data_IF_169229383871
#
_entry.id   IF_169229383871
#
_cell.length_a   1.000
_cell.length_b   1.000
_cell.length_c   1.000
_cell.angle_alpha   90.00
_cell.angle_beta   90.00
_cell.angle_gamma   90.00
#
_symmetry.space_group_name_H-M   'P 1'
#
loop_
_entity.id
_entity.type
_entity.pdbx_description
1 polymer ?
#
# COMPACT_ATOMS: atom_id res chain seq x y z
N UNK A 1 66.01 -8.94 39.56
CA UNK A 1 65.82 -8.05 38.13
C UNK A 1 64.90 -9.76 37.72
N UNK A 2 63.76 -9.27 37.95
CA UNK A 2 63.04 -10.90 36.88
C UNK A 2 61.60 -10.11 36.28
N UNK A 3 61.50 -9.64 35.05
CA UNK A 3 60.39 -8.90 34.57
C UNK A 3 58.92 -9.42 34.83
N UNK A 4 57.79 -8.67 35.25
CA UNK A 4 56.58 -8.80 35.56
C UNK A 4 55.65 -8.52 34.06
N UNK A 5 55.29 -8.98 33.15
CA UNK A 5 54.80 -8.56 32.04
C UNK A 5 53.18 -8.63 32.53
N UNK A 6 52.62 -7.37 32.37
CA UNK A 6 51.21 -7.03 32.57
C UNK A 6 50.53 -6.85 30.88
N UNK A 7 49.70 -7.82 30.50
CA UNK A 7 48.85 -7.80 29.21
C UNK A 7 47.38 -7.00 29.93
N UNK A 8 47.56 -5.66 29.30
CA UNK A 8 46.40 -5.48 29.27
C UNK A 8 45.66 -5.71 28.38
N UNK A 9 44.61 -6.73 28.50
CA UNK A 9 43.55 -6.51 27.60
C UNK A 9 42.42 -5.66 27.82
N UNK A 10 42.17 -5.21 26.73
CA UNK A 10 40.92 -4.09 26.66
C UNK A 10 39.98 -4.33 25.98
N UNK A 11 38.89 -4.54 26.65
CA UNK A 11 38.20 -5.83 26.35
C UNK A 11 37.08 -4.46 25.98
N UNK A 12 37.12 -4.12 24.08
CA UNK A 12 36.49 -3.25 23.82
C UNK A 12 35.00 -4.01 23.85
N UNK A 13 34.31 -3.99 24.54
CA UNK A 13 32.67 -3.86 24.62
C UNK A 13 32.09 -2.99 23.43
N UNK A 14 31.74 -3.38 22.35
CA UNK A 14 30.96 -2.66 21.18
C UNK A 14 29.76 -2.99 21.83
N UNK A 15 29.00 -2.01 22.17
CA UNK A 15 27.37 -1.75 22.03
C UNK A 15 27.11 -1.41 21.21
N UNK A 16 26.34 -3.23 20.70
CA UNK A 16 25.26 -2.97 19.81
C UNK A 16 24.10 -2.81 20.37
N UNK A 17 24.22 -0.50 19.40
CA UNK A 17 22.50 -0.59 19.70
C UNK A 17 21.99 -0.99 18.87
N UNK A 18 20.62 -1.39 19.44
CA UNK A 18 19.48 -1.74 18.87
C UNK A 18 19.59 -0.76 17.73
N UNK A 19 19.47 -1.06 16.24
CA UNK A 19 18.90 -0.26 15.16
C UNK A 19 17.89 0.02 15.23
N UNK A 20 16.93 1.03 16.15
CA UNK A 20 15.93 1.30 15.94
C UNK A 20 15.79 1.38 14.76
N UNK A 21 14.74 0.32 14.18
CA UNK A 21 14.19 0.20 12.63
C UNK A 21 13.65 1.66 12.02
N UNK A 22 14.33 2.80 11.48
CA UNK A 22 14.26 3.56 10.68
C UNK A 22 12.81 3.04 10.47
N UNK A 23 12.08 4.33 11.20
CA UNK A 23 10.40 4.15 10.51
C UNK A 23 10.55 4.49 9.35
N UNK A 24 9.68 4.14 8.76
CA UNK A 24 10.09 3.50 7.44
C UNK A 24 8.56 4.44 6.61
N UNK A 25 9.09 5.66 6.17
CA UNK A 25 7.79 6.84 5.66
C UNK A 25 7.29 5.75 4.60
N UNK A 26 5.98 5.51 5.11
CA UNK A 26 4.61 5.41 4.15
C UNK A 26 3.91 6.52 3.25
N UNK A 27 3.33 6.80 2.33
CA UNK A 27 3.08 7.36 1.28
C UNK A 27 1.86 8.28 2.06
N UNK A 28 1.72 9.50 1.84
CA UNK A 28 0.81 10.73 2.15
C UNK A 28 0.89 11.27 3.57
N UNK A 29 2.52 11.00 3.84
CA UNK A 29 2.81 11.99 4.54
C UNK A 29 2.69 10.99 6.28
N UNK A 30 2.34 9.77 6.01
CA UNK A 30 2.17 8.89 6.71
C UNK A 30 3.38 8.09 7.65
N UNK A 31 3.48 6.96 8.41
CA UNK A 31 4.73 6.37 8.83
C UNK A 31 3.85 5.19 8.71
N UNK A 32 5.10 3.98 8.14
CA UNK A 32 4.55 2.69 9.06
C UNK A 32 4.87 2.12 9.99
N UNK A 33 3.97 1.19 10.29
CA UNK A 33 4.15 0.46 11.55
C UNK A 33 3.88 1.00 12.72
N UNK A 34 3.59 2.38 12.63
CA UNK A 34 2.76 2.89 13.84
C UNK A 34 1.59 2.66 14.20
N UNK A 35 0.69 3.35 15.54
CA UNK A 35 -0.56 3.11 15.74
C UNK A 35 -1.63 3.84 15.20
N UNK A 36 -2.85 3.37 15.32
CA UNK A 36 -3.75 4.50 15.13
C UNK A 36 -3.92 5.65 15.97
N UNK A 37 -3.32 5.60 16.63
CA UNK A 37 -3.11 6.95 17.85
C UNK A 37 -1.99 7.80 17.55
N UNK A 38 -1.02 7.61 17.19
CA UNK A 38 -0.19 7.77 16.21
C UNK A 38 -0.22 8.48 14.69
N UNK A 39 -1.34 7.94 14.14
CA UNK A 39 -1.77 8.70 13.07
C UNK A 39 -2.36 9.72 13.19
N UNK A 40 -3.14 9.45 14.05
CA UNK A 40 -4.48 10.73 14.78
C UNK A 40 -3.41 11.78 15.04
N UNK A 41 -2.53 11.65 15.79
CA UNK A 41 -1.44 12.87 16.32
C UNK A 41 -0.87 13.81 14.56
N UNK A 42 -1.41 13.18 14.14
CA UNK A 42 -0.81 13.85 12.54
C UNK A 42 -1.83 14.59 12.13
N UNK A 43 -3.12 14.99 12.62
CA UNK A 43 -3.94 15.49 12.44
C UNK A 43 -4.99 14.85 11.57
N UNK A 44 -4.70 13.52 11.16
CA UNK A 44 -5.49 12.58 10.50
C UNK A 44 -7.12 12.08 11.23
N UNK A 45 -7.73 12.15 10.89
CA UNK A 45 -8.93 11.76 10.77
C UNK A 45 -9.20 10.59 10.79
N UNK A 46 -9.51 9.52 11.86
CA UNK A 46 -10.03 7.90 11.68
C UNK A 46 -11.45 7.78 11.92
N UNK A 47 -11.93 7.17 11.05
CA UNK A 47 -13.13 6.69 11.13
C UNK A 47 -13.52 4.76 10.76
N UNK A 48 -13.84 4.49 11.91
CA UNK A 48 -13.78 2.83 11.51
C UNK A 48 -15.16 2.69 10.36
N UNK A 49 -14.22 1.57 9.90
CA UNK A 49 -14.77 0.98 8.14
C UNK A 49 -15.59 -0.45 8.53
N UNK A 50 -17.00 -0.54 8.33
CA UNK A 50 -17.31 -1.94 8.45
C UNK A 50 -16.81 -3.03 7.82
N UNK A 51 -16.74 -4.18 7.88
CA UNK A 51 -16.62 -5.30 7.56
C UNK A 51 -15.24 -5.55 7.00
N UNK A 52 -14.30 -5.45 7.24
CA UNK A 52 -13.05 -5.66 6.60
C UNK A 52 -12.10 -6.69 7.12
N UNK A 53 -11.54 -7.65 6.06
CA UNK A 53 -11.03 -8.85 6.33
C UNK A 53 -9.14 -8.43 6.72
N UNK A 54 -9.05 -7.51 6.86
CA UNK A 54 -7.64 -6.98 6.96
C UNK A 54 -7.27 -6.39 8.70
N UNK A 55 -8.31 -6.80 9.54
CA UNK A 55 -7.69 -6.47 11.01
C UNK A 55 -8.50 -4.98 10.97
N UNK A 56 -8.29 -4.23 11.89
CA UNK A 56 -8.64 -2.84 12.26
C UNK A 56 -8.66 -1.90 10.99
N UNK A 57 -9.63 -1.36 10.36
CA UNK A 57 -9.60 -0.47 9.15
C UNK A 57 -10.34 0.35 9.33
N UNK A 58 -9.18 1.85 8.86
CA UNK A 58 -10.25 3.08 8.90
C UNK A 58 -10.73 3.89 7.68
N UNK A 59 -11.84 4.45 7.51
CA UNK A 59 -11.24 5.47 6.50
C UNK A 59 -10.93 6.62 7.48
N UNK A 60 -9.78 7.34 5.99
CA UNK A 60 -9.05 8.44 6.51
C UNK A 60 -9.61 9.50 6.15
N UNK A 61 -9.42 10.39 6.62
CA UNK A 61 -9.80 11.92 5.98
C UNK A 61 -8.53 12.92 7.08
N UNK A 62 -8.27 14.32 6.11
CA UNK A 62 -7.51 14.34 6.76
C UNK A 62 -5.89 14.81 6.71
N UNK A 63 -4.96 13.76 5.36
CA UNK A 63 -3.89 13.50 5.32
C UNK A 63 -3.35 14.67 5.04
N UNK A 64 -2.19 14.24 5.53
CA UNK A 64 -0.82 15.60 5.34
C UNK A 64 -0.50 15.79 4.08
N UNK A 65 -0.57 14.75 3.11
CA UNK A 65 -0.37 14.72 1.57
C UNK A 65 -1.41 14.52 0.62
N UNK A 66 -1.99 14.51 0.12
CA UNK A 66 -3.27 13.97 -1.08
C UNK A 66 -2.69 14.47 -2.78
N UNK A 67 -3.49 13.07 -3.10
CA UNK A 67 -3.29 13.11 -4.86
C UNK A 67 -4.84 14.43 -4.99
N UNK A 68 -4.84 15.07 -5.66
CA UNK A 68 -6.08 16.11 -5.94
C UNK A 68 -7.38 15.47 -6.29
N UNK A 69 -7.43 13.65 -6.84
CA UNK A 69 -8.40 13.04 -7.35
C UNK A 69 -8.70 11.56 -6.38
N UNK A 70 -8.56 12.35 -4.64
CA UNK A 70 -8.40 11.32 -4.29
C UNK A 70 -9.74 10.92 -3.26
N UNK A 71 -10.94 9.86 -4.00
CA UNK A 71 -11.93 10.01 -3.30
C UNK A 71 -12.23 9.29 -2.13
N UNK A 72 -11.52 8.12 -1.74
CA UNK A 72 -11.81 6.87 -0.31
C UNK A 72 -9.80 6.66 0.04
N UNK A 73 -9.20 7.07 1.36
CA UNK A 73 -8.35 6.23 1.85
C UNK A 73 -8.71 5.39 3.08
N UNK A 74 -8.06 4.53 2.86
CA UNK A 74 -8.34 2.96 3.88
C UNK A 74 -6.92 2.73 4.44
N UNK A 75 -6.93 2.93 6.34
CA UNK A 75 -5.65 2.45 6.61
C UNK A 75 -6.26 1.23 7.34
N UNK A 76 -5.63 -0.09 6.88
CA UNK A 76 -5.75 -1.18 7.79
C UNK A 76 -4.18 -1.29 9.16
N UNK A 77 -4.47 -1.42 10.27
CA UNK A 77 -4.06 -2.13 10.90
C UNK A 77 -3.72 -3.37 11.90
N UNK A 78 -2.76 -3.65 11.88
CA UNK A 78 -2.46 -5.38 11.93
C UNK A 78 -3.57 -5.62 13.59
N UNK A 79 -2.92 -7.01 14.20
CA UNK A 79 -3.78 -6.98 15.40
C UNK A 79 -3.05 -6.20 16.70
N UNK A 80 -1.38 -5.83 16.50
CA UNK A 80 -1.04 -5.29 16.84
C UNK A 80 -1.09 -3.70 17.01
N UNK A 81 -2.19 -3.39 16.55
CA UNK A 81 -2.73 -2.31 16.37
C UNK A 81 -1.30 -1.37 15.31
N UNK A 82 -0.74 -1.72 14.65
CA UNK A 82 0.59 -1.34 13.64
C UNK A 82 0.05 -1.23 11.99
N UNK A 83 0.16 -0.29 11.21
CA UNK A 83 -0.31 0.43 10.21
C UNK A 83 0.35 -0.54 8.90
N UNK A 84 -0.26 -1.11 8.38
CA UNK A 84 0.76 -2.65 7.38
C UNK A 84 -0.11 -2.44 5.89
N UNK A 85 -1.21 -1.86 5.51
CA UNK A 85 -1.76 -1.19 4.63
C UNK A 85 -2.52 0.13 4.06
N UNK A 86 -2.45 0.21 2.94
CA UNK A 86 -3.33 1.85 2.69
C UNK A 86 -3.65 0.86 1.31
N UNK A 87 -4.93 1.42 1.07
CA UNK A 87 -5.86 1.51 -0.16
C UNK A 87 -6.21 2.99 0.03
N UNK A 88 -6.55 3.39 -1.57
CA UNK A 88 -6.49 4.81 -2.03
C UNK A 88 -7.54 4.25 -3.31
N UNK A 89 -8.74 4.99 -2.98
CA UNK A 89 -9.60 4.73 -4.40
C UNK A 89 -9.35 6.31 -5.15
N UNK A 90 -9.35 6.83 -6.46
CA UNK A 90 -9.25 7.99 -6.93
C UNK A 90 -11.36 8.19 -7.24
N UNK A 91 -11.38 9.17 -7.35
CA UNK A 91 -12.91 9.72 -7.93
C UNK A 91 -13.00 9.07 -9.51
N UNK A 92 -13.91 9.24 -9.54
CA UNK A 92 -14.96 8.29 -11.12
C UNK A 92 -14.75 9.34 -12.02
N UNK A 93 -14.33 8.58 -13.00
CA UNK A 93 -14.46 9.33 -14.72
C UNK A 93 -15.42 8.47 -14.81
N UNK A 94 -17.34 9.59 -14.95
CA UNK A 94 -18.18 9.30 -15.20
C UNK A 94 -18.53 9.37 -16.84
N UNK A 95 -19.09 7.95 -17.46
CA UNK A 95 -18.96 7.58 -18.95
C UNK A 95 -17.87 7.23 -19.71
N UNK A 96 -16.93 6.85 -18.49
CA UNK A 96 -15.39 6.51 -19.45
C UNK A 96 -15.09 5.12 -19.88
N UNK A 97 -16.12 5.17 -20.79
CA UNK A 97 -16.32 3.55 -21.11
C UNK A 97 -15.65 2.67 -22.46
N UNK A 98 -14.62 3.44 -23.48
CA UNK A 98 -13.32 3.53 -23.56
C UNK A 98 -11.90 4.00 -23.10
N UNK A 99 -11.77 4.29 -22.14
CA UNK A 99 -11.19 4.01 -20.73
C UNK A 99 -9.95 5.03 -20.93
N UNK A 100 -10.01 6.22 -21.96
CA UNK A 100 -8.92 7.06 -22.33
C UNK A 100 -8.60 7.82 -20.94
N UNK A 101 -9.16 8.82 -20.23
CA UNK A 101 -9.28 9.65 -19.26
C UNK A 101 -8.50 8.53 -18.21
N UNK A 102 -8.91 7.44 -17.80
CA UNK A 102 -8.46 6.32 -16.90
C UNK A 102 -7.47 5.51 -17.14
N UNK A 103 -6.54 5.59 -18.71
CA UNK A 103 -5.48 5.68 -19.01
C UNK A 103 -4.81 6.38 -18.81
N UNK A 104 -5.02 7.93 -19.28
CA UNK A 104 -4.37 9.19 -19.09
C UNK A 104 -3.97 9.25 -17.59
N UNK A 105 -4.99 9.06 -16.39
CA UNK A 105 -4.40 9.06 -15.38
C UNK A 105 -3.60 7.76 -14.50
N UNK A 106 -3.88 6.93 -14.91
CA UNK A 106 -3.25 5.64 -14.91
C UNK A 106 -1.37 5.84 -15.54
N UNK A 107 -1.27 6.46 -16.14
CA UNK A 107 0.03 6.30 -16.80
C UNK A 107 0.52 7.72 -15.88
N UNK A 108 0.30 9.08 -15.38
CA UNK A 108 0.94 10.16 -15.07
C UNK A 108 1.11 9.33 -13.42
N UNK A 109 0.36 8.32 -13.01
CA UNK A 109 0.34 7.83 -11.61
C UNK A 109 1.52 6.73 -11.31
N UNK A 110 1.36 6.52 -12.91
CA UNK A 110 2.64 5.37 -12.67
C UNK A 110 4.13 5.68 -13.09
N UNK A 111 4.05 6.78 -14.11
CA UNK A 111 5.49 7.49 -13.94
C UNK A 111 5.63 8.45 -12.56
N UNK A 112 4.66 8.73 -11.37
CA UNK A 112 5.16 9.23 -10.63
C UNK A 112 5.35 7.66 -9.53
N UNK A 113 4.77 6.94 -9.65
CA UNK A 113 5.42 5.75 -8.55
C UNK A 113 6.84 5.63 -9.27
N UNK A 114 7.37 5.75 -10.29
CA UNK A 114 8.72 5.14 -11.07
C UNK A 114 10.07 6.25 -10.60
N UNK A 115 9.46 7.13 -10.06
CA UNK A 115 10.24 8.09 -9.38
C UNK A 115 10.93 7.45 -7.97
N UNK A 116 10.00 6.86 -7.13
CA UNK A 116 10.73 5.86 -5.61
C UNK A 116 10.33 4.62 -5.60
N UNK A 117 9.71 3.88 -6.65
CA UNK A 117 9.76 2.54 -6.76
C UNK A 117 10.59 1.98 -7.80
N UNK A 118 10.72 0.73 -8.04
CA UNK A 118 10.96 0.09 -8.83
C UNK A 118 9.74 -0.92 -9.27
N UNK A 119 9.53 -0.97 -10.39
CA UNK A 119 8.66 -1.71 -11.51
C UNK A 119 8.81 -3.27 -11.12
N UNK A 120 7.96 -4.24 -10.95
CA UNK A 120 8.45 -5.34 -10.57
C UNK A 120 7.45 -6.10 -11.58
N UNK A 121 6.50 -5.58 -12.51
CA UNK A 121 5.27 -6.43 -13.12
C UNK A 121 4.32 -5.67 -13.66
N UNK A 122 4.09 -5.85 -15.04
CA UNK A 122 2.63 -5.27 -15.76
C UNK A 122 2.30 -6.14 -16.53
N UNK A 123 0.85 -5.76 -16.02
CA UNK A 123 -0.25 -6.53 -16.34
C UNK A 123 -1.40 -6.29 -17.12
N UNK A 124 -1.28 -5.71 -18.40
CA UNK A 124 -2.13 -4.73 -19.24
C UNK A 124 -2.38 -5.55 -20.35
N UNK A 125 -4.08 -5.87 -20.29
CA UNK A 125 -4.49 -7.07 -21.38
C UNK A 125 -4.67 -5.94 -22.69
N UNK A 126 -4.15 -6.73 -23.88
CA UNK A 126 -3.81 -6.09 -24.81
C UNK A 126 -5.43 -6.01 -25.60
N UNK A 127 -5.29 -4.78 -26.54
CA UNK A 127 -6.33 -4.65 -27.35
C UNK A 127 -6.79 -6.05 -28.26
N UNK A 128 -7.98 -6.63 -28.82
CA UNK A 128 -7.94 -7.74 -29.60
C UNK A 128 -9.92 -8.05 -29.83
N UNK A 129 -9.72 -8.65 -30.96
CA UNK A 129 -11.51 -8.57 -31.52
C UNK A 129 -12.25 -9.58 -30.78
N UNK A 130 -11.95 -10.19 -29.56
CA UNK A 130 -12.88 -10.85 -29.04
C UNK A 130 -13.52 -9.36 -27.96
N UNK A 131 -15.10 -10.37 -27.07
CA UNK A 131 -15.73 -8.95 -26.87
C UNK A 131 -15.07 -7.93 -25.62
N UNK A 132 -14.08 -8.98 -25.06
CA UNK A 132 -13.65 -8.13 -23.86
C UNK A 132 -12.19 -7.33 -24.36
N UNK A 133 -11.42 -7.29 -25.79
CA UNK A 133 -10.66 -6.86 -25.96
C UNK A 133 -10.97 -5.66 -26.73
N UNK A 134 -12.29 -5.35 -27.34
CA UNK A 134 -12.40 -4.18 -27.92
C UNK A 134 -12.60 -2.98 -26.95
N UNK A 135 -12.00 -1.90 -27.68
CA UNK A 135 -11.77 -0.72 -26.80
C UNK A 135 -13.41 -0.12 -26.39
N UNK A 136 -14.47 -0.37 -27.27
CA UNK A 136 -16.14 0.34 -26.26
C UNK A 136 -16.32 -0.64 -25.75
N UNK A 137 -15.48 -1.80 -25.02
CA UNK A 137 -15.96 -2.46 -23.80
C UNK A 137 -15.21 -2.73 -22.61
N UNK A 138 -14.18 -1.44 -22.53
CA UNK A 138 -12.75 -1.41 -22.20
C UNK A 138 -13.31 -1.63 -20.43
N UNK A 139 -14.30 -0.15 -19.93
CA UNK A 139 -14.85 0.08 -18.76
C UNK A 139 -16.00 -1.22 -18.23
N UNK A 140 -16.54 -2.03 -19.25
CA UNK A 140 -17.53 -3.52 -18.77
C UNK A 140 -16.32 -4.76 -18.64
N UNK A 141 -15.42 -4.46 -19.81
CA UNK A 141 -14.31 -5.92 -19.37
C UNK A 141 -13.63 -5.32 -17.90
N UNK A 142 -13.57 -4.51 -17.84
CA UNK A 142 -12.87 -3.92 -16.33
C UNK A 142 -13.51 -4.51 -15.40
N UNK A 143 -14.73 -4.54 -14.86
CA UNK A 143 -16.05 -4.40 -14.27
C UNK A 143 -16.00 -5.66 -14.50
N UNK A 144 -15.90 -6.89 -14.90
CA UNK A 144 -15.91 -8.45 -15.57
C UNK A 144 -14.37 -9.24 -14.67
N UNK A 145 -13.93 -8.48 -14.27
CA UNK A 145 -12.52 -8.90 -14.26
C UNK A 145 -11.09 -9.47 -15.22
N UNK A 146 -12.39 -9.25 -16.97
CA UNK A 146 -11.40 -9.27 -18.27
C UNK A 146 -10.33 -9.01 -18.27
N UNK A 147 -10.20 -7.56 -17.93
CA UNK A 147 -9.16 -6.47 -18.63
C UNK A 147 -8.49 -6.06 -17.80
N UNK A 148 -7.81 -6.46 -16.67
CA UNK A 148 -7.02 -6.36 -16.00
C UNK A 148 -5.74 -5.69 -16.27
N UNK A 149 -6.26 -4.43 -15.55
CA UNK A 149 -4.99 -3.25 -16.00
C UNK A 149 -4.58 -3.32 -14.52
N UNK A 150 -3.07 -3.71 -13.63
CA UNK A 150 -2.23 -3.32 -13.14
C UNK A 150 -1.07 -3.21 -13.52
N UNK A 151 -0.13 -2.58 -12.39
CA UNK A 151 1.32 -2.08 -12.57
C UNK A 151 2.21 -2.73 -11.07
N UNK A 152 2.89 -3.20 -10.85
CA UNK A 152 3.46 -3.62 -9.29
C UNK A 152 4.59 -3.09 -9.21
N UNK A 153 4.87 -2.47 -8.00
CA UNK A 153 6.16 -2.15 -7.69
C UNK A 153 6.89 -2.29 -6.54
N UNK A 154 8.51 -1.99 -5.91
CA UNK A 154 8.92 -2.45 -4.98
C UNK A 154 9.80 -1.24 -4.23
N UNK A 155 9.78 -1.06 -2.89
CA UNK A 155 11.06 -0.37 -2.11
C UNK A 155 11.11 -1.53 -1.48
N UNK A 156 12.42 -1.41 -0.71
CA UNK A 156 12.84 -1.79 0.35
C UNK A 156 11.69 -2.22 1.75
N UNK A 157 10.72 -1.30 1.91
CA UNK A 157 9.95 -1.56 2.79
C UNK A 157 8.52 -1.83 2.23
N UNK A 158 7.83 -1.89 1.79
CA UNK A 158 6.32 -1.77 0.73
C UNK A 158 6.67 -2.25 -0.72
N UNK A 159 4.79 -3.20 -0.99
CA UNK A 159 4.81 -3.20 -2.51
C UNK A 159 3.81 -2.22 -2.57
N UNK A 160 3.49 -2.10 -4.10
CA UNK A 160 2.77 -1.03 -4.33
C UNK A 160 1.80 -1.57 -5.70
N UNK A 161 0.73 -1.49 -5.73
CA UNK A 161 -0.46 -1.94 -6.84
C UNK A 161 -0.88 -0.94 -7.32
N UNK A 162 -0.99 -0.64 -8.01
CA UNK A 162 -1.38 0.35 -9.01
C UNK A 162 -2.58 -0.34 -10.38
N UNK A 163 -4.05 0.20 -9.95
CA UNK A 163 -4.65 -0.83 -11.14
C UNK A 163 -6.01 0.04 -11.41
N UNK A 164 -6.11 0.67 -12.65
CA UNK A 164 -8.01 0.29 -13.52
C UNK A 164 -8.40 -0.10 -12.90
N UNK A 165 -10.06 0.31 -12.67
CA UNK A 165 -10.79 -0.45 -12.43
C UNK A 165 -12.35 -0.03 -12.56
N UNK A 166 -13.25 -0.46 -12.98
CA UNK A 166 -14.70 0.34 -13.69
C UNK A 166 -16.01 -0.11 -12.49
N UNK A 167 -16.66 0.88 -12.34
CA UNK A 167 -18.44 0.41 -12.06
C UNK A 167 -18.93 0.51 -13.34
N UNK A 168 -19.16 -0.59 -13.89
CA UNK A 168 -20.10 -0.43 -15.31
C UNK A 168 -19.18 0.32 -16.38
N UNK A 169 -20.12 1.75 -16.49
CA UNK A 169 -19.29 2.70 -17.44
C UNK A 169 -18.00 4.09 -16.84
N UNK A 170 -18.19 3.82 -15.66
CA UNK A 170 -17.54 4.71 -15.10
C UNK A 170 -16.21 3.94 -14.72
N UNK A 171 -15.03 4.09 -14.68
CA UNK A 171 -13.80 3.53 -14.35
C UNK A 171 -12.78 4.55 -13.31
N UNK A 172 -11.87 4.06 -12.57
CA UNK A 172 -11.41 4.96 -11.15
C UNK A 172 -10.18 4.06 -11.31
N UNK A 173 -8.96 4.76 -10.64
CA UNK A 173 -8.02 4.46 -10.11
C UNK A 173 -8.04 3.64 -8.82
N UNK A 174 -7.14 2.50 -8.79
CA UNK A 174 -6.74 2.42 -7.00
C UNK A 174 -5.22 2.05 -6.85
N UNK A 175 -4.69 2.80 -5.56
CA UNK A 175 -3.16 2.39 -5.31
C UNK A 175 -3.39 1.61 -4.17
N UNK A 176 -2.84 0.39 -3.84
CA UNK A 176 -2.98 -0.60 -2.47
C UNK A 176 -1.58 -0.58 -2.33
N UNK A 177 -0.81 0.29 -1.12
CA UNK A 177 0.40 -0.34 -0.52
C UNK A 177 0.13 -1.01 0.51
N UNK A 178 1.52 -1.65 0.44
CA UNK A 178 1.67 -2.65 1.59
C UNK A 178 2.98 -2.86 2.71
N UNK A 179 3.10 -2.90 3.25
CA UNK A 179 4.34 -2.76 4.44
C UNK A 179 5.07 -4.24 4.48
N UNK A 180 5.99 -4.41 3.95
CA UNK A 180 6.56 -6.45 3.83
C UNK A 180 6.37 -6.94 5.01
N UNK A 181 7.02 -6.53 6.24
CA UNK A 181 7.30 -7.00 7.57
C UNK A 181 5.94 -6.92 8.25
N UNK A 182 4.52 -6.17 7.94
CA UNK A 182 3.71 -5.64 8.71
C UNK A 182 2.48 -6.32 8.09
N UNK A 183 2.74 -7.04 6.78
CA UNK A 183 1.90 -7.87 6.06
C UNK A 183 2.18 -9.85 6.79
N UNK A 184 3.43 -9.68 7.11
CA UNK A 184 3.75 -10.99 7.75
C UNK A 184 3.30 -11.34 8.89
N UNK A 185 3.65 -10.10 9.94
CA UNK A 185 3.00 -9.85 11.54
C UNK A 185 1.48 -10.10 11.26
N UNK A 186 1.07 -9.47 10.41
CA UNK A 186 -0.83 -9.79 10.07
C UNK A 186 -1.01 -11.44 9.99
N UNK A 187 -0.52 -11.60 9.06
CA UNK A 187 -0.99 -13.17 8.76
C UNK A 187 -0.26 -14.27 9.48
N UNK A 188 0.69 -13.95 10.09
CA UNK A 188 1.08 -14.72 11.10
C UNK A 188 0.24 -14.53 12.81
N UNK A 189 -0.27 -13.60 12.63
CA UNK A 189 -1.58 -13.48 14.20
C UNK A 189 -2.92 -13.76 13.54
N UNK A 190 -3.17 -13.83 12.50
CA UNK A 190 -4.77 -14.18 11.78
C UNK A 190 -4.99 -15.48 12.25
N UNK A 191 -4.44 -16.54 12.19
CA UNK A 191 -4.72 -17.94 12.44
C UNK A 191 -4.79 -17.98 14.03
N UNK A 192 -4.01 -16.70 14.58
CA UNK A 192 -4.22 -17.32 15.95
C UNK A 192 -5.60 -16.79 16.54
N UNK A 193 -6.12 -15.44 15.47
CA UNK A 193 -7.20 -14.55 15.80
C UNK A 193 -8.90 -15.16 15.37
N UNK A 194 -8.12 -16.27 14.66
CA UNK A 194 -9.53 -16.58 13.87
C UNK A 194 -9.56 -18.19 14.86
N UNK A 195 -8.71 -18.69 15.42
CA UNK A 195 -8.62 -19.42 16.29
C UNK A 195 -9.52 -19.29 18.02
N UNK A 196 -9.42 -17.73 18.46
CA UNK A 196 -10.08 -17.44 19.63
C UNK A 196 -11.45 -16.60 19.08
N UNK A 197 -11.89 -16.93 17.60
CA UNK A 197 -13.02 -17.01 17.83
C UNK A 197 -14.46 -17.97 17.49
N UNK A 198 -13.87 -18.93 17.41
CA UNK A 198 -13.98 -20.26 17.29
C UNK A 198 -14.86 -21.02 18.73
#
# INVERSE_FOLDING_TARGET
MKKTLAFLAFLLMTLIQPVLAQEASAPFGLKWVVSASEIEKLGVVLRPADNTTFGKTYVATSLPKALADMKLVMLSFGHDDRLWRIVVLGEEFVNDQYGSRIIDRYNQLAASLAKNYTETGVYERRPSDTFYGRAENFAYSLSQNEANWFRTYKSDASTVELSANSNHKNTFWRLIYVQREGKKVFEASKAGAELDAL
#
